data_IF_724383873211
#
_entry.id   IF_724383873211
#
_cell.length_a   1.000
_cell.length_b   1.000
_cell.length_c   1.000
_cell.angle_alpha   90.00
_cell.angle_beta   90.00
_cell.angle_gamma   90.00
#
_symmetry.space_group_name_H-M   'P 1'
#
loop_
_entity.id
_entity.type
_entity.pdbx_description
1 polymer ?
#
# COMPACT_ATOMS: atom_id res chain seq x y z
N UNK A 1 -14.53 -21.85 -50.62
CA UNK A 1 -13.69 -20.78 -49.85
C UNK A 1 -14.24 -19.84 -49.65
N UNK A 2 -14.85 -19.40 -48.48
CA UNK A 2 -15.75 -18.80 -47.78
C UNK A 2 -14.44 -18.11 -47.32
N UNK A 3 -13.92 -16.42 -47.43
CA UNK A 3 -12.65 -15.39 -47.05
C UNK A 3 -13.75 -14.96 -46.11
N UNK A 4 -14.41 -15.38 -45.05
CA UNK A 4 -15.28 -14.23 -43.82
C UNK A 4 -14.21 -13.54 -43.64
N UNK A 5 -14.11 -12.52 -43.73
CA UNK A 5 -13.40 -11.01 -42.74
C UNK A 5 -14.14 -11.14 -41.49
N UNK A 6 -13.28 -11.03 -40.39
CA UNK A 6 -13.39 -10.24 -39.30
C UNK A 6 -14.13 -9.00 -39.05
N UNK A 7 -15.39 -8.86 -38.26
CA UNK A 7 -15.52 -7.88 -38.26
C UNK A 7 -14.87 -7.25 -36.93
N UNK A 8 -14.62 -5.83 -36.80
CA UNK A 8 -13.78 -5.70 -35.74
C UNK A 8 -15.02 -4.84 -34.99
N UNK A 9 -15.49 -5.58 -33.99
CA UNK A 9 -16.62 -5.49 -32.76
C UNK A 9 -15.94 -4.11 -32.18
N UNK A 10 -14.79 -3.73 -32.09
CA UNK A 10 -14.21 -2.79 -31.01
C UNK A 10 -14.04 -1.71 -31.58
N UNK A 11 -14.83 -1.09 -32.97
CA UNK A 11 -15.28 0.21 -33.63
C UNK A 11 -16.33 0.45 -33.21
N UNK A 12 -17.44 -0.22 -32.59
CA UNK A 12 -18.56 -0.01 -32.48
C UNK A 12 -18.99 0.10 -31.04
N UNK A 13 -18.86 1.44 -30.10
CA UNK A 13 -18.89 1.70 -29.10
C UNK A 13 -17.60 1.15 -28.09
N UNK A 14 -16.49 0.90 -28.40
CA UNK A 14 -15.76 -0.31 -27.38
C UNK A 14 -16.00 -1.83 -27.14
N UNK A 15 -16.87 -2.09 -28.31
CA UNK A 15 -17.17 -3.84 -27.65
C UNK A 15 -17.91 -3.41 -26.77
N UNK A 16 -18.71 -2.15 -26.22
CA UNK A 16 -18.99 -2.00 -25.03
C UNK A 16 -18.38 -2.60 -23.63
N UNK A 17 -17.10 -2.57 -23.93
CA UNK A 17 -16.00 -2.45 -22.65
C UNK A 17 -16.00 -1.31 -21.97
N UNK A 18 -15.51 -1.67 -20.67
CA UNK A 18 -15.46 -0.34 -19.86
C UNK A 18 -14.18 0.43 -20.16
N UNK A 19 -13.12 -0.21 -20.44
CA UNK A 19 -11.57 0.99 -20.43
C UNK A 19 -11.18 0.20 -22.20
N UNK A 20 -10.87 -1.34 -22.19
CA UNK A 20 -9.95 -1.17 -23.69
C UNK A 20 -10.77 -2.49 -24.30
N UNK A 21 -11.04 -2.72 -25.87
CA UNK A 21 -11.61 -3.78 -26.33
C UNK A 21 -10.63 -4.20 -26.98
N UNK A 22 -9.98 -5.43 -27.58
CA UNK A 22 -9.13 -6.44 -27.99
C UNK A 22 -10.42 -6.78 -29.39
N UNK A 23 -9.65 -6.98 -30.41
CA UNK A 23 -10.27 -7.69 -31.52
C UNK A 23 -9.78 -9.07 -31.60
N UNK A 24 -10.48 -10.12 -31.80
CA UNK A 24 -9.81 -11.43 -32.11
C UNK A 24 -10.41 -11.68 -33.42
N UNK A 25 -10.08 -13.14 -34.03
CA UNK A 25 -10.44 -13.62 -34.71
C UNK A 25 -11.89 -14.38 -34.63
N UNK A 26 -12.79 -14.14 -35.27
CA UNK A 26 -14.25 -14.19 -34.59
C UNK A 26 -15.00 -13.79 -33.80
N UNK A 27 -14.67 -12.94 -32.83
CA UNK A 27 -15.08 -12.22 -31.61
C UNK A 27 -14.30 -11.20 -31.27
N UNK A 28 -14.61 -10.50 -29.74
CA UNK A 28 -13.69 -9.82 -28.89
C UNK A 28 -13.53 -10.21 -27.52
N UNK A 29 -12.76 -9.22 -27.22
CA UNK A 29 -12.46 -9.04 -25.48
C UNK A 29 -12.36 -8.14 -24.77
N UNK A 30 -12.86 -7.56 -23.82
CA UNK A 30 -12.53 -6.45 -22.77
C UNK A 30 -11.25 -6.75 -22.05
N UNK A 31 -10.44 -5.62 -21.83
CA UNK A 31 -9.43 -5.49 -20.79
C UNK A 31 -9.27 -4.49 -20.64
N UNK A 32 -8.99 -4.46 -18.73
CA UNK A 32 -8.78 -3.01 -18.38
C UNK A 32 -7.52 -2.61 -18.10
N UNK A 33 -7.36 -1.01 -17.40
CA UNK A 33 -6.44 -0.65 -16.69
C UNK A 33 -5.56 -1.65 -15.76
N UNK A 34 -4.31 -0.91 -15.87
CA UNK A 34 -3.09 -1.26 -14.89
C UNK A 34 -3.91 -1.06 -13.79
N UNK A 35 -4.58 -1.80 -12.66
CA UNK A 35 -4.96 -1.72 -10.98
C UNK A 35 -6.33 -2.52 -11.36
N UNK A 36 -6.89 -2.42 -12.55
CA UNK A 36 -8.44 -3.23 -12.54
C UNK A 36 -8.17 -4.70 -12.87
N UNK A 37 -9.69 -5.32 -12.95
CA UNK A 37 -9.65 -6.67 -13.49
C UNK A 37 -11.15 -6.92 -14.10
N UNK A 38 -11.14 -7.24 -15.20
CA UNK A 38 -12.51 -8.16 -15.44
C UNK A 38 -13.54 -8.34 -14.67
N UNK A 39 -14.56 -7.66 -14.90
CA UNK A 39 -15.99 -8.27 -14.39
C UNK A 39 -16.30 -9.48 -14.78
N UNK A 40 -16.85 -10.27 -13.77
CA UNK A 40 -17.92 -11.85 -14.37
C UNK A 40 -18.39 -11.64 -15.57
N UNK A 41 -19.20 -10.42 -15.82
CA UNK A 41 -19.79 -9.69 -17.33
C UNK A 41 -19.09 -10.15 -18.21
N UNK A 42 -17.43 -10.02 -17.87
CA UNK A 42 -16.74 -9.88 -19.54
C UNK A 42 -16.35 -8.51 -19.96
N UNK A 43 -17.04 -7.00 -19.42
CA UNK A 43 -17.00 -5.91 -19.90
C UNK A 43 -16.76 -5.02 -19.12
N UNK A 44 -17.11 -5.32 -17.55
CA UNK A 44 -16.61 -4.16 -16.55
C UNK A 44 -15.69 -4.53 -16.19
N UNK A 45 -15.21 -2.84 -15.52
CA UNK A 45 -13.63 -3.64 -14.79
C UNK A 45 -13.64 -2.63 -13.41
N UNK A 46 -13.65 -3.82 -12.69
CA UNK A 46 -13.53 -3.92 -11.24
C UNK A 46 -12.33 -3.23 -10.56
N UNK A 47 -12.14 -2.82 -9.60
CA UNK A 47 -10.77 -2.50 -8.74
C UNK A 47 -10.59 -3.65 -8.61
N UNK A 48 -8.66 -3.98 -8.70
CA UNK A 48 -8.14 -5.10 -8.58
C UNK A 48 -7.66 -5.12 -6.81
N UNK A 49 -8.32 -5.42 -5.85
CA UNK A 49 -7.91 -5.35 -4.48
C UNK A 49 -6.42 -5.66 -4.01
N UNK A 50 -5.20 -5.38 -4.09
CA UNK A 50 -4.07 -6.14 -3.85
C UNK A 50 -3.75 -6.43 -2.72
N UNK A 51 -4.69 -5.87 -1.37
CA UNK A 51 -4.18 -6.03 -0.05
C UNK A 51 -5.08 -7.33 0.20
N UNK A 52 -5.69 -7.95 -0.84
CA UNK A 52 -6.28 -9.55 -0.42
C UNK A 52 -5.48 -10.30 -1.20
N UNK A 53 -4.42 -10.34 -1.66
CA UNK A 53 -3.57 -11.01 -1.90
C UNK A 53 -2.28 -10.31 -1.50
N UNK A 54 -2.05 -11.28 -0.31
CA UNK A 54 -0.79 -11.61 0.47
C UNK A 54 -0.49 -10.12 1.13
N UNK A 55 -1.18 -9.08 1.11
CA UNK A 55 -1.10 -7.98 2.21
C UNK A 55 -0.34 -7.19 0.73
N UNK A 56 -0.64 -7.41 -0.17
CA UNK A 56 0.15 -6.30 -1.37
C UNK A 56 1.71 -6.55 -1.19
N UNK A 57 1.78 -6.86 -0.51
CA UNK A 57 3.20 -7.63 -0.25
C UNK A 57 4.09 -5.92 0.76
N UNK A 58 3.24 -5.21 2.09
CA UNK A 58 3.12 -4.51 2.33
C UNK A 58 3.63 -5.77 4.06
N UNK A 59 4.86 -4.97 4.83
CA UNK A 59 5.26 -4.96 5.95
C UNK A 59 4.00 -5.32 6.99
N UNK A 60 3.27 -3.96 6.90
CA UNK A 60 2.20 -3.93 8.43
C UNK A 60 0.86 -3.90 7.45
N UNK A 61 0.57 -2.65 7.44
CA UNK A 61 -1.13 -2.25 6.89
C UNK A 61 -0.85 -2.42 5.50
N UNK A 62 -1.84 -2.88 4.81
CA UNK A 62 -2.10 -2.12 3.33
C UNK A 62 -3.51 -1.64 3.25
N UNK A 63 -3.98 -0.78 2.40
CA UNK A 63 -4.64 0.16 2.50
C UNK A 63 -5.24 -0.03 0.86
N UNK A 64 -6.21 -0.65 0.62
CA UNK A 64 -6.66 -0.65 -1.35
C UNK A 64 -7.20 0.77 -0.87
N UNK A 65 -6.81 0.91 -2.38
CA UNK A 65 -7.38 2.28 -3.14
C UNK A 65 -7.99 2.22 -4.70
N UNK A 66 -8.34 2.90 -5.03
CA UNK A 66 -9.03 3.18 -6.91
C UNK A 66 -8.00 2.73 -7.89
N UNK A 67 -7.56 1.50 -7.97
CA UNK A 67 -6.90 1.79 -9.44
C UNK A 67 -5.14 1.47 -8.29
N UNK A 68 -5.34 0.81 -7.29
CA UNK A 68 -4.10 0.97 -6.77
C UNK A 68 -4.01 0.67 -5.13
N UNK A 69 -2.52 0.41 -4.03
CA UNK A 69 -2.52 0.24 -3.15
C UNK A 69 -1.87 1.07 -2.78
N UNK A 70 -1.32 1.31 -0.96
CA UNK A 70 -0.74 2.14 -0.14
C UNK A 70 -0.44 1.25 1.20
N UNK A 71 0.92 0.86 1.32
CA UNK A 71 1.44 0.48 2.66
C UNK A 71 1.40 1.18 3.77
N UNK A 72 0.54 1.01 4.82
CA UNK A 72 0.88 2.01 5.86
C UNK A 72 1.45 1.39 6.76
N UNK A 73 2.37 2.38 7.72
CA UNK A 73 3.47 1.82 8.83
C UNK A 73 2.39 2.33 10.16
N UNK A 74 2.97 1.69 11.17
CA UNK A 74 2.31 1.48 12.60
C UNK A 74 3.22 3.06 13.04
N UNK A 75 2.25 4.36 13.74
CA UNK A 75 3.13 5.73 14.05
C UNK A 75 4.37 5.44 14.39
N UNK A 76 4.93 4.23 15.36
CA UNK A 76 6.00 4.18 16.03
C UNK A 76 7.08 3.26 14.37
N UNK A 77 6.81 3.41 13.40
CA UNK A 77 7.75 3.17 12.74
C UNK A 77 7.59 3.95 10.92
N UNK A 78 8.92 4.19 10.49
CA UNK A 78 9.04 5.01 9.33
C UNK A 78 9.07 4.25 8.00
N UNK A 79 8.69 4.65 6.86
CA UNK A 79 8.85 3.88 5.70
C UNK A 79 9.74 3.64 4.46
N UNK A 80 10.31 2.78 4.57
CA UNK A 80 11.37 2.88 3.54
C UNK A 80 11.43 3.44 2.07
N UNK A 81 12.42 2.91 1.60
CA UNK A 81 12.56 3.77 -0.10
C UNK A 81 11.46 2.82 -0.95
N UNK A 82 11.21 1.29 -0.93
CA UNK A 82 10.39 0.11 -1.35
C UNK A 82 9.25 0.73 -0.95
N UNK A 83 8.80 1.44 -0.42
CA UNK A 83 6.89 2.09 -0.23
C UNK A 83 6.53 1.11 0.74
N UNK A 84 6.75 -0.52 1.11
CA UNK A 84 6.21 -1.82 1.51
C UNK A 84 6.73 -1.99 3.10
N UNK A 85 8.36 -1.60 3.08
CA UNK A 85 8.94 -2.10 4.42
C UNK A 85 8.60 -0.87 5.55
N UNK A 86 8.62 -1.46 6.88
CA UNK A 86 8.40 -0.29 8.12
C UNK A 86 9.51 -0.68 8.81
N UNK A 87 10.35 0.35 8.87
CA UNK A 87 11.81 0.00 9.07
C UNK A 87 11.61 0.53 11.11
N UNK A 88 12.35 0.29 11.97
CA UNK A 88 12.65 0.98 13.33
C UNK A 88 11.94 1.21 14.34
N UNK A 89 11.59 1.62 15.69
CA UNK A 89 10.84 2.07 16.66
C UNK A 89 10.84 3.45 16.35
N UNK A 90 9.97 4.06 16.13
CA UNK A 90 9.93 6.17 16.68
C UNK A 90 9.91 6.25 18.22
N UNK A 91 10.52 6.21 18.87
CA UNK A 91 10.41 6.73 20.31
C UNK A 91 9.10 7.37 20.28
N UNK A 92 8.14 6.79 20.67
CA UNK A 92 7.35 7.33 21.30
C UNK A 92 7.65 8.71 22.22
N UNK A 93 6.56 9.67 22.71
CA UNK A 93 7.10 10.88 23.69
C UNK A 93 6.81 10.15 25.21
N UNK A 94 6.66 9.03 25.07
CA UNK A 94 6.17 8.52 26.48
C UNK A 94 7.59 7.47 26.89
N UNK A 95 8.14 7.12 26.09
CA UNK A 95 9.82 6.04 26.19
C UNK A 95 10.61 7.75 26.08
N UNK A 96 10.21 8.69 26.05
CA UNK A 96 11.34 10.35 25.76
C UNK A 96 11.10 10.62 27.37
N UNK A 97 10.14 10.76 27.98
CA UNK A 97 10.03 10.87 29.02
C UNK A 97 10.19 9.95 30.48
N UNK A 98 10.28 8.81 29.94
CA UNK A 98 11.17 7.90 30.99
C UNK A 98 12.20 8.13 30.99
N UNK A 99 13.16 8.60 29.99
CA UNK A 99 14.69 8.43 29.62
C UNK A 99 15.01 10.15 30.20
N UNK A 100 14.13 11.06 30.33
CA UNK A 100 14.02 12.14 31.19
C UNK A 100 14.43 12.36 32.20
N UNK A 101 13.30 11.39 32.89
CA UNK A 101 13.19 10.90 34.05
C UNK A 101 14.32 10.50 34.65
N UNK A 102 14.45 9.58 34.24
CA UNK A 102 15.87 8.70 34.52
C UNK A 102 17.05 9.79 34.41
N UNK A 103 17.25 10.54 33.84
CA UNK A 103 18.74 11.61 33.54
C UNK A 103 18.37 12.29 35.07
N UNK A 104 17.04 12.99 35.42
CA UNK A 104 16.81 13.85 36.46
C UNK A 104 16.94 13.23 37.59
N UNK A 105 16.74 11.67 37.79
CA UNK A 105 16.81 10.79 39.40
C UNK A 105 18.45 11.07 39.28
N UNK A 106 19.46 10.34 38.54
CA UNK A 106 20.73 10.44 38.47
C UNK A 106 21.70 11.56 38.56
N UNK A 107 21.01 12.80 38.75
CA UNK A 107 21.90 13.99 38.03
C UNK A 107 21.40 14.24 40.10
N UNK A 108 20.00 13.84 40.50
CA UNK A 108 19.61 14.62 41.81
C UNK A 108 20.68 13.34 43.03
N UNK A 109 20.75 11.62 42.45
CA UNK A 109 21.39 11.19 43.30
C UNK A 109 23.01 11.67 43.60
N UNK A 110 23.50 12.15 42.25
CA UNK A 110 24.42 12.52 42.24
C UNK A 110 24.96 13.77 42.86
N UNK A 111 23.92 15.01 43.02
CA UNK A 111 24.32 15.69 43.65
C UNK A 111 23.92 15.98 44.91
N UNK A 112 23.36 14.24 45.89
CA UNK A 112 23.18 13.80 47.41
C UNK A 112 24.80 13.63 47.73
N UNK A 113 25.18 12.72 46.60
CA UNK A 113 26.77 12.08 47.17
C UNK A 113 27.70 13.32 47.03
N UNK A 114 27.54 14.35 46.05
CA UNK A 114 28.62 15.48 46.19
C UNK A 114 28.32 16.39 47.51
N UNK A 115 27.22 16.61 47.96
CA UNK A 115 27.03 17.10 49.26
C UNK A 115 27.51 16.29 50.33
N UNK A 116 27.40 14.98 50.39
CA UNK A 116 27.84 14.18 51.43
C UNK A 116 29.32 13.85 51.52
N UNK A 117 30.02 14.16 50.43
CA UNK A 117 31.52 14.09 50.32
C UNK A 117 32.23 15.41 50.69
N UNK A 118 31.38 17.11 50.47
CA UNK A 118 31.89 18.42 50.81
C UNK A 118 31.64 18.71 52.36
N UNK A 119 31.25 17.82 53.29
CA UNK A 119 30.75 17.81 54.87
C UNK A 119 31.04 16.36 55.74
#
# INVERSE_FOLDING_TARGET
>A
MSTHVDENECRHSNGQCDTYCVNTAGSFACSCETGFQLDDDGFTCKDYNECERSNGGCSHGCVNTLGSYACECPNTHYKEVDNKTCHGERFTDSQKQNFLIFLLLLLFYLFRILRSANN
#
